data_IF_479514361740
#
_entry.id   IF_479514361740
#
_cell.length_a   1.000
_cell.length_b   1.000
_cell.length_c   1.000
_cell.angle_alpha   90.00
_cell.angle_beta   90.00
_cell.angle_gamma   90.00
#
_symmetry.space_group_name_H-M   'P 1'
#
loop_
_entity.id
_entity.type
_entity.pdbx_description
1 polymer ?
#
# COMPACT_ATOMS: atom_id res chain seq x y z
N UNK A 1 -33.46 -41.60 -14.59
CA UNK A 1 -32.92 -40.31 -15.03
C UNK A 1 -32.67 -39.39 -14.15
N UNK A 2 -33.71 -38.94 -13.81
CA UNK A 2 -33.39 -37.34 -12.65
C UNK A 2 -32.32 -37.73 -11.66
N UNK A 3 -32.28 -38.89 -11.08
CA UNK A 3 -31.46 -38.82 -10.26
C UNK A 3 -29.94 -38.71 -10.35
N UNK A 4 -29.54 -39.23 -11.14
CA UNK A 4 -27.90 -39.24 -12.09
C UNK A 4 -27.86 -37.60 -12.54
N UNK A 5 -28.50 -37.29 -13.08
CA UNK A 5 -28.40 -35.71 -13.55
C UNK A 5 -28.15 -34.83 -12.53
N UNK A 6 -28.92 -35.17 -11.58
CA UNK A 6 -28.69 -34.30 -9.92
C UNK A 6 -27.26 -34.58 -9.71
N UNK A 7 -27.03 -35.61 -9.50
CA UNK A 7 -25.57 -36.33 -8.74
C UNK A 7 -24.25 -35.23 -9.66
N UNK A 8 -25.01 -35.56 -10.99
CA UNK A 8 -23.90 -34.67 -12.04
C UNK A 8 -23.55 -33.04 -11.75
N UNK A 9 -25.01 -32.85 -11.75
CA UNK A 9 -25.09 -31.01 -11.40
C UNK A 9 -24.44 -30.83 -10.28
N UNK A 10 -24.73 -31.84 -9.23
CA UNK A 10 -23.96 -31.65 -7.55
C UNK A 10 -22.35 -31.88 -7.58
N UNK A 11 -22.01 -32.91 -8.61
CA UNK A 11 -20.43 -33.17 -8.57
C UNK A 11 -19.77 -31.87 -9.43
N UNK A 12 -20.88 -31.22 -10.65
CA UNK A 12 -19.78 -30.00 -11.09
C UNK A 12 -20.09 -28.70 -10.36
N UNK A 13 -20.73 -28.73 -9.61
CA UNK A 13 -21.26 -27.52 -8.45
C UNK A 13 -19.84 -27.94 -7.32
N UNK A 14 -20.03 -28.89 -6.84
CA UNK A 14 -18.61 -28.84 -6.09
C UNK A 14 -17.12 -28.88 -6.72
N UNK A 15 -16.92 -29.44 -7.96
CA UNK A 15 -15.52 -28.84 -8.85
C UNK A 15 -15.29 -27.35 -9.10
N UNK A 16 -16.64 -26.61 -9.38
CA UNK A 16 -16.63 -25.39 -9.66
C UNK A 16 -16.31 -24.70 -8.36
N UNK A 17 -16.80 -24.79 -7.33
CA UNK A 17 -16.32 -24.53 -5.82
C UNK A 17 -15.01 -24.49 -5.15
N UNK A 18 -14.80 -26.05 -5.22
CA UNK A 18 -13.43 -26.33 -5.10
C UNK A 18 -12.04 -25.66 -6.21
N UNK A 19 -12.41 -25.06 -7.36
CA UNK A 19 -11.66 -24.54 -8.33
C UNK A 19 -11.83 -23.25 -7.78
N UNK A 20 -12.73 -22.76 -7.19
CA UNK A 20 -13.01 -21.72 -7.01
C UNK A 20 -12.10 -20.93 -5.79
N UNK A 21 -12.45 -21.70 -4.84
CA UNK A 21 -11.61 -21.60 -3.48
C UNK A 21 -10.22 -22.14 -3.93
N UNK A 22 -9.32 -22.50 -4.33
CA UNK A 22 -8.20 -22.70 -4.83
C UNK A 22 -7.84 -21.51 -5.60
N UNK A 23 -8.12 -21.52 -6.45
CA UNK A 23 -8.42 -19.93 -7.18
C UNK A 23 -7.86 -18.30 -6.55
N UNK A 24 -9.02 -18.39 -5.37
CA UNK A 24 -8.75 -17.23 -4.30
C UNK A 24 -7.89 -17.74 -3.18
N UNK A 25 -7.29 -18.77 -2.99
CA UNK A 25 -6.19 -19.20 -2.18
C UNK A 25 -4.87 -19.03 -2.37
N UNK A 26 -5.03 -19.52 -3.57
CA UNK A 26 -3.17 -20.17 -3.92
C UNK A 26 -3.14 -19.69 -5.30
N UNK A 27 -3.54 -19.42 -6.03
CA UNK A 27 -3.78 -18.08 -7.32
C UNK A 27 -3.35 -16.77 -7.22
N UNK A 28 -4.70 -16.36 -7.17
CA UNK A 28 -5.05 -14.94 -7.03
C UNK A 28 -4.02 -14.28 -5.99
N UNK A 29 -3.60 -14.50 -4.92
CA UNK A 29 -2.95 -13.82 -3.91
C UNK A 29 -1.36 -13.91 -4.03
N UNK A 30 -1.03 -14.51 -5.32
CA UNK A 30 0.40 -14.71 -5.82
C UNK A 30 0.48 -13.72 -7.08
N UNK A 31 -0.45 -13.46 -7.25
CA UNK A 31 -0.46 -13.52 -9.06
C UNK A 31 -0.05 -11.79 -8.85
N UNK A 32 0.98 -10.74 -8.82
CA UNK A 32 0.75 -9.43 -8.62
C UNK A 32 0.65 -8.80 -10.34
N UNK A 33 -0.02 -7.59 -10.20
CA UNK A 33 -0.15 -6.57 -10.82
C UNK A 33 0.36 -5.45 -10.85
N UNK A 34 1.17 -5.17 -12.04
CA UNK A 34 2.00 -3.82 -12.04
C UNK A 34 1.11 -2.69 -12.48
N UNK A 35 0.70 -2.04 -11.83
CA UNK A 35 0.35 -0.51 -12.60
C UNK A 35 0.76 0.82 -12.89
N UNK A 36 0.65 1.59 -13.57
CA UNK A 36 1.71 2.47 -13.62
C UNK A 36 0.88 3.49 -14.14
N UNK A 37 1.50 5.33 -13.54
CA UNK A 37 0.55 5.88 -13.42
C UNK A 37 1.55 7.17 -13.80
N UNK A 38 1.50 7.88 -14.45
CA UNK A 38 1.91 9.73 -14.63
C UNK A 38 1.36 10.35 -14.42
N UNK A 39 2.34 11.61 -12.93
CA UNK A 39 1.61 11.98 -12.37
C UNK A 39 2.21 13.74 -12.67
N UNK A 40 1.62 14.56 -13.22
CA UNK A 40 1.71 15.84 -13.66
C UNK A 40 1.94 16.15 -15.31
N UNK A 41 3.05 16.85 -15.55
CA UNK A 41 3.58 16.55 -16.87
C UNK A 41 4.62 15.53 -17.49
N UNK A 42 4.25 15.14 -18.43
CA UNK A 42 5.52 14.27 -18.72
C UNK A 42 6.80 14.46 -19.08
N UNK A 43 7.87 13.85 -18.38
CA UNK A 43 9.08 14.50 -18.36
C UNK A 43 9.82 13.88 -19.36
N UNK A 44 11.05 13.70 -19.72
CA UNK A 44 12.23 12.69 -20.43
C UNK A 44 12.93 12.29 -19.33
N UNK A 45 12.99 12.69 -18.45
CA UNK A 45 13.70 12.16 -16.89
C UNK A 45 12.85 12.28 -15.41
N UNK A 46 11.84 11.43 -15.98
CA UNK A 46 11.10 11.39 -14.29
C UNK A 46 11.70 10.35 -13.45
N UNK A 47 11.11 10.96 -11.96
CA UNK A 47 11.65 10.28 -10.63
C UNK A 47 10.61 8.59 -11.04
N UNK A 48 11.02 8.09 -10.45
CA UNK A 48 9.89 6.73 -10.14
C UNK A 48 10.02 6.72 -9.05
N UNK A 49 8.95 6.39 -8.91
CA UNK A 49 8.52 5.77 -7.60
C UNK A 49 7.59 5.11 -7.21
N UNK A 50 7.79 3.46 -6.85
CA UNK A 50 7.49 2.61 -6.18
C UNK A 50 6.62 2.78 -4.86
N UNK A 51 4.69 2.07 -5.01
CA UNK A 51 4.45 2.15 -3.91
C UNK A 51 4.31 0.90 -3.28
N UNK A 52 4.81 0.01 -2.13
CA UNK A 52 4.25 -0.96 -1.62
C UNK A 52 3.29 -0.69 -0.26
N UNK A 53 2.36 -1.57 -0.19
CA UNK A 53 1.09 -1.32 0.77
C UNK A 53 0.36 -2.43 1.22
N UNK A 54 0.14 -2.64 2.59
CA UNK A 54 -0.50 -3.53 3.33
C UNK A 54 0.17 -5.25 2.84
N UNK A 55 1.34 -5.27 2.87
CA UNK A 55 2.49 -6.21 2.78
C UNK A 55 2.09 -7.83 3.64
N UNK A 56 1.24 -6.95 4.97
CA UNK A 56 1.64 -8.01 5.88
C UNK A 56 2.58 -9.61 6.06
N UNK A 57 3.76 -8.98 5.93
CA UNK A 57 4.87 -10.07 5.90
C UNK A 57 4.61 -11.24 6.49
N UNK A 58 4.73 -12.37 6.43
CA UNK A 58 4.66 -13.50 7.22
C UNK A 58 5.96 -14.95 7.07
N UNK A 59 5.68 -15.82 6.60
CA UNK A 59 6.40 -16.65 6.65
C UNK A 59 7.22 -17.11 5.64
N UNK A 60 6.06 -16.52 4.29
CA UNK A 60 6.13 -17.00 2.92
C UNK A 60 7.15 -15.98 2.09
N UNK A 61 8.55 -16.92 2.00
CA UNK A 61 9.68 -15.92 1.83
C UNK A 61 9.83 -16.07 0.04
N UNK A 62 8.89 -17.16 -0.48
CA UNK A 62 8.80 -17.06 -1.91
C UNK A 62 8.15 -16.27 -2.60
N UNK A 63 7.34 -15.89 -1.99
CA UNK A 63 6.39 -14.63 -2.42
C UNK A 63 6.42 -13.42 -1.74
N UNK A 64 7.52 -13.25 -0.87
CA UNK A 64 8.21 -11.80 -0.45
C UNK A 64 9.79 -11.82 -1.69
N UNK A 65 10.08 -12.70 -2.23
CA UNK A 65 11.15 -13.02 -3.26
C UNK A 65 10.61 -11.94 -4.24
N UNK A 66 9.39 -12.93 -4.80
CA UNK A 66 8.71 -12.42 -5.84
C UNK A 66 8.40 -11.38 -6.24
N UNK A 67 8.24 -10.62 -5.39
CA UNK A 67 7.66 -9.15 -4.81
C UNK A 67 9.18 -7.98 -5.14
N UNK A 68 9.63 -8.73 -4.12
CA UNK A 68 11.18 -7.81 -4.25
C UNK A 68 11.99 -8.11 -5.81
N UNK A 69 11.83 -9.19 -6.89
CA UNK A 69 12.16 -9.11 -7.81
C UNK A 69 11.57 -8.40 -8.88
N UNK A 70 10.30 -8.15 -8.70
CA UNK A 70 9.51 -7.60 -9.54
C UNK A 70 9.66 -5.82 -8.95
N UNK A 71 9.64 -5.60 -8.05
CA UNK A 71 10.13 -3.94 -7.51
C UNK A 71 11.25 -3.87 -8.59
N UNK A 72 12.68 -4.50 -8.09
CA UNK A 72 13.52 -4.20 -8.68
C UNK A 72 13.94 -4.29 -9.99
N UNK A 73 13.10 -5.06 -10.83
CA UNK A 73 13.28 -5.05 -11.75
C UNK A 73 12.32 -4.08 -12.96
N UNK A 74 11.94 -3.52 -12.03
CA UNK A 74 11.35 -1.55 -12.49
C UNK A 74 11.94 -0.62 -12.25
N UNK A 75 13.49 -1.15 -11.56
CA UNK A 75 14.81 -0.17 -11.44
C UNK A 75 13.77 1.54 -10.47
N UNK A 76 13.11 1.32 -9.51
CA UNK A 76 12.64 2.38 -8.88
C UNK A 76 13.77 3.54 -8.24
N UNK A 77 13.51 4.56 -8.23
CA UNK A 77 14.45 5.82 -7.69
C UNK A 77 14.01 5.88 -5.69
N UNK A 78 12.98 5.52 -5.90
CA UNK A 78 12.44 5.83 -4.41
C UNK A 78 11.42 4.45 -4.35
N UNK A 79 11.48 4.23 -3.00
CA UNK A 79 9.87 2.82 -2.69
C UNK A 79 9.31 3.75 -1.61
N UNK A 80 7.89 3.53 -1.71
CA UNK A 80 7.36 3.63 -0.56
C UNK A 80 6.20 2.53 -0.06
N UNK A 81 6.63 2.42 1.13
CA UNK A 81 6.47 1.45 2.44
C UNK A 81 5.04 2.38 3.00
N UNK A 82 3.19 2.36 2.34
CA UNK A 82 2.72 3.31 3.18
C UNK A 82 1.88 2.55 4.26
N UNK A 83 2.15 1.96 5.22
CA UNK A 83 2.03 1.13 6.38
C UNK A 83 1.05 -0.02 6.03
N UNK A 84 1.01 -0.57 7.17
CA UNK A 84 0.77 -2.33 7.41
C UNK A 84 1.95 -3.41 6.62
N UNK A 85 2.76 -3.49 7.15
CA UNK A 85 4.06 -4.04 6.41
C UNK A 85 4.47 -4.97 7.17
N UNK A 86 4.21 -4.88 8.88
CA UNK A 86 4.50 -5.82 9.28
C UNK A 86 2.89 -5.79 10.44
N UNK A 87 1.94 -7.00 10.71
CA UNK A 87 0.94 -7.15 11.56
C UNK A 87 1.44 -8.13 12.54
N UNK A 88 2.45 -8.95 13.19
CA UNK A 88 3.05 -9.97 14.03
C UNK A 88 4.24 -9.25 14.47
N UNK A 89 4.63 -9.34 16.12
CA UNK A 89 6.38 -8.97 15.88
C UNK A 89 6.96 -10.28 15.43
N UNK A 90 6.83 -11.38 15.51
CA UNK A 90 7.72 -12.31 15.40
C UNK A 90 8.11 -12.29 13.87
N UNK A 91 7.57 -11.71 12.95
CA UNK A 91 7.93 -11.44 11.64
C UNK A 91 8.91 -10.12 11.62
N UNK A 92 9.29 -9.03 12.50
CA UNK A 92 10.13 -7.93 12.22
C UNK A 92 11.54 -9.09 11.88
N UNK A 93 11.79 -10.49 12.12
CA UNK A 93 13.16 -11.08 11.22
C UNK A 93 13.15 -10.93 9.81
N UNK A 94 11.60 -10.91 9.17
CA UNK A 94 11.63 -11.47 8.21
C UNK A 94 11.26 -9.71 7.30
N UNK A 95 11.04 -8.74 7.93
CA UNK A 95 11.26 -7.68 7.58
C UNK A 95 12.29 -7.24 7.30
N UNK A 96 13.49 -7.63 8.21
CA UNK A 96 14.55 -7.28 8.11
C UNK A 96 15.16 -8.24 6.86
N UNK A 97 15.05 -9.22 6.36
CA UNK A 97 14.86 -10.04 5.49
C UNK A 97 14.68 -9.31 4.07
N UNK A 98 13.81 -8.92 3.83
CA UNK A 98 13.07 -8.25 2.78
C UNK A 98 13.39 -6.70 3.02
N UNK A 99 13.76 -6.13 3.78
CA UNK A 99 14.27 -4.52 3.51
C UNK A 99 16.36 -4.99 2.87
N UNK A 100 16.45 -5.74 3.49
CA UNK A 100 18.39 -5.98 3.21
C UNK A 100 18.58 -6.04 1.67
N UNK A 101 17.28 -6.86 0.76
CA UNK A 101 16.76 -7.16 -0.73
C UNK A 101 17.07 -5.95 -1.05
N UNK A 102 16.08 -4.75 -0.73
CA UNK A 102 16.17 -3.58 -1.26
C UNK A 102 16.76 -2.37 -0.35
N UNK A 103 17.87 -2.83 -0.20
CA UNK A 103 18.79 -1.98 0.74
C UNK A 103 19.74 -0.68 -0.04
N UNK A 104 19.81 -0.91 -1.42
CA UNK A 104 20.43 -0.39 -2.71
C UNK A 104 19.53 0.97 -2.93
N UNK A 105 17.85 0.95 -2.44
CA UNK A 105 17.30 1.90 -2.91
C UNK A 105 16.61 2.59 -2.12
N UNK A 106 16.65 4.01 -1.88
CA UNK A 106 16.17 4.80 -0.51
C UNK A 106 14.38 4.39 -0.76
N UNK A 107 14.29 4.12 0.35
CA UNK A 107 12.54 3.50 1.18
C UNK A 107 12.49 4.74 2.15
N UNK A 108 10.91 5.58 1.82
CA UNK A 108 10.46 5.79 3.05
C UNK A 108 9.50 5.51 3.43
N UNK A 109 9.26 4.99 4.79
CA UNK A 109 8.09 4.10 5.40
C UNK A 109 7.05 4.77 6.41
N UNK A 110 5.91 5.04 6.32
CA UNK A 110 5.06 5.09 7.07
C UNK A 110 4.08 3.78 7.73
N UNK A 111 3.51 4.22 9.13
CA UNK A 111 3.08 3.27 10.04
C UNK A 111 1.10 3.33 9.44
N UNK A 112 0.59 1.90 9.41
CA UNK A 112 -0.35 1.19 9.31
C UNK A 112 -1.16 1.04 10.42
N UNK A 113 -2.31 1.14 10.67
CA UNK A 113 -3.31 0.29 11.39
C UNK A 113 -2.88 -0.83 12.47
N UNK A 114 -1.84 -2.15 11.64
CA UNK A 114 -1.68 -3.52 12.16
C UNK A 114 -0.33 -3.01 12.79
N UNK A 115 0.52 -2.10 12.75
CA UNK A 115 1.73 -1.84 13.49
C UNK A 115 1.22 -1.85 14.93
N UNK A 116 0.03 -1.09 14.97
CA UNK A 116 -0.06 -0.48 16.04
C UNK A 116 -1.28 -1.63 17.11
N UNK A 117 -2.21 -1.82 16.01
CA UNK A 117 -3.09 -3.33 16.76
C UNK A 117 -2.54 -4.56 17.13
N UNK A 118 -1.26 -4.54 16.51
CA UNK A 118 -0.18 -5.91 16.67
C UNK A 118 0.79 -5.83 17.96
N UNK A 119 0.65 -4.54 18.32
CA UNK A 119 2.05 -4.07 19.17
C UNK A 119 3.16 -4.45 19.11
N UNK A 120 3.24 -3.74 17.72
CA UNK A 120 5.15 -3.48 17.27
C UNK A 120 5.30 -2.42 18.27
N UNK A 121 6.52 -2.88 18.80
CA UNK A 121 7.38 -2.05 19.27
C UNK A 121 8.40 -0.90 18.04
N UNK A 122 7.15 0.46 18.25
CA UNK A 122 7.58 1.43 16.74
C UNK A 122 8.64 2.01 17.14
N UNK A 123 9.81 2.11 18.46
CA UNK A 123 10.79 2.34 18.23
C UNK A 123 11.73 1.41 18.07
N UNK A 124 11.36 -0.15 18.31
CA UNK A 124 12.73 -1.54 17.36
C UNK A 124 12.23 -1.33 15.96
N UNK A 125 10.59 -0.77 16.04
CA UNK A 125 10.35 -0.76 14.00
C UNK A 125 11.01 0.17 13.54
N UNK A 126 11.67 1.27 14.08
CA UNK A 126 12.14 2.86 13.71
C UNK A 126 13.65 2.28 13.32
N UNK A 127 14.39 1.52 14.12
CA UNK A 127 15.85 1.00 14.46
C UNK A 127 15.68 0.05 13.27
N UNK A 128 15.43 -1.09 12.67
CA UNK A 128 15.06 -1.64 12.23
C UNK A 128 15.32 -0.88 10.71
N UNK A 129 14.05 0.42 10.49
CA UNK A 129 14.19 0.70 9.15
C UNK A 129 15.32 1.34 9.02
N UNK A 130 16.22 1.77 9.59
CA UNK A 130 17.20 2.83 9.59
C UNK A 130 18.76 2.23 9.36
N UNK A 131 18.44 0.74 9.99
CA UNK A 131 19.70 -0.45 9.70
C UNK A 131 19.17 -0.37 8.00
N UNK A 132 18.46 -0.12 7.49
CA UNK A 132 18.62 -0.56 5.71
C UNK A 132 18.05 0.41 4.42
N UNK A 133 18.31 1.82 4.87
CA UNK A 133 18.01 3.49 4.24
C UNK A 133 16.37 3.40 3.92
N UNK A 134 16.08 2.92 5.45
CA UNK A 134 14.47 3.48 5.08
C UNK A 134 14.66 4.37 6.04
N UNK A 135 13.51 5.77 5.80
CA UNK A 135 13.33 6.72 6.63
C UNK A 135 11.70 6.41 7.05
N UNK A 136 11.71 6.30 8.65
CA UNK A 136 10.09 6.32 8.93
C UNK A 136 9.44 7.39 9.24
N UNK A 137 8.36 7.89 8.81
CA UNK A 137 8.00 9.28 8.39
C UNK A 137 6.54 9.12 9.52
N UNK A 138 6.80 9.49 11.06
CA UNK A 138 5.11 9.13 11.66
C UNK A 138 4.75 11.22 11.79
N UNK A 139 3.81 11.83 11.51
CA UNK A 139 3.40 13.17 10.97
C UNK A 139 4.89 13.70 10.78
N UNK A 140 5.99 13.54 9.89
CA UNK A 140 7.63 14.05 9.70
C UNK A 140 7.41 14.03 7.64
N UNK A 141 8.22 14.88 7.83
CA UNK A 141 8.93 15.05 6.42
C UNK A 141 10.34 14.14 5.81
N UNK A 142 10.68 14.32 5.03
CA UNK A 142 11.88 13.94 4.20
C UNK A 142 12.18 14.23 3.17
N UNK A 143 13.20 14.69 2.59
CA UNK A 143 13.42 15.01 1.23
C UNK A 143 14.50 14.67 0.42
N UNK A 144 14.73 14.47 -0.76
CA UNK A 144 15.66 14.12 -1.38
C UNK A 144 16.05 15.00 -2.93
N UNK A 145 16.99 14.42 -2.92
CA UNK A 145 17.30 15.29 -4.15
C UNK A 145 17.86 14.15 -5.36
N UNK A 146 16.85 14.19 -6.35
CA UNK A 146 16.87 12.90 -7.19
C UNK A 146 17.00 14.04 -9.32
N UNK A 147 17.65 13.21 -9.94
CA UNK A 147 17.90 13.65 -11.18
C UNK A 147 17.84 15.05 -11.25
N UNK A 148 18.44 15.92 -10.00
CA UNK A 148 18.42 17.16 -10.14
C UNK A 148 17.07 17.92 -9.52
N UNK A 149 16.00 17.71 -9.16
CA UNK A 149 14.86 17.55 -8.44
C UNK A 149 14.19 17.26 -7.84
N UNK A 150 14.12 18.38 -6.51
CA UNK A 150 13.87 18.13 -5.60
C UNK A 150 12.61 17.59 -5.05
N UNK A 151 12.44 16.20 -4.33
CA UNK A 151 11.48 16.10 -4.05
C UNK A 151 11.08 15.65 -2.57
N UNK A 152 10.07 16.06 -2.02
CA UNK A 152 9.85 15.47 -0.33
C UNK A 152 8.64 14.81 -0.14
N UNK A 153 8.71 13.74 0.72
CA UNK A 153 7.79 12.76 1.53
C UNK A 153 7.17 13.59 3.09
N UNK A 154 5.56 13.40 2.81
CA UNK A 154 5.21 13.52 4.11
C UNK A 154 4.37 12.68 4.76
N UNK A 155 4.84 12.21 5.22
CA UNK A 155 4.23 10.69 5.97
C UNK A 155 3.17 11.33 7.25
N UNK A 156 2.51 10.73 6.99
CA UNK A 156 0.76 11.15 8.30
C UNK A 156 1.45 9.69 9.31
N UNK A 157 0.91 10.00 10.75
CA UNK A 157 0.42 8.61 11.12
C UNK A 157 -0.53 8.13 10.85
N UNK A 158 -1.35 6.67 11.17
CA UNK A 158 -2.18 6.14 10.68
C UNK A 158 -3.84 6.93 11.42
N UNK A 159 -4.64 6.84 10.70
CA UNK A 159 -5.78 7.34 10.84
C UNK A 159 -6.73 7.01 11.55
N UNK A 160 -6.62 5.43 11.53
CA UNK A 160 -7.76 4.71 12.14
C UNK A 160 -7.20 4.21 13.71
N UNK A 161 -5.75 4.24 13.77
CA UNK A 161 -5.02 3.19 15.29
C UNK A 161 -4.10 4.61 15.83
N UNK A 162 -3.13 5.34 14.92
CA UNK A 162 -2.43 6.35 15.22
C UNK A 162 -3.44 7.77 15.57
N UNK A 163 -2.27 8.74 15.65
CA UNK A 163 -2.56 10.24 15.88
C UNK A 163 -2.37 11.05 14.65
N UNK A 164 -2.86 11.23 13.18
CA UNK A 164 -2.52 11.76 12.20
C UNK A 164 -2.36 13.60 12.73
N UNK A 165 -1.51 14.05 12.22
CA UNK A 165 -1.45 15.52 12.45
C UNK A 165 -0.79 16.19 11.35
N UNK A 166 -1.04 17.23 11.02
CA UNK A 166 -0.14 17.97 9.93
C UNK A 166 0.45 19.35 10.48
N UNK A 167 0.41 19.80 11.94
CA UNK A 167 1.13 21.10 12.33
C UNK A 167 2.65 20.72 11.91
N UNK A 168 3.59 20.45 11.28
CA UNK A 168 4.69 20.37 11.58
C UNK A 168 4.78 20.56 9.99
N UNK A 169 4.22 20.69 8.96
CA UNK A 169 4.21 20.45 7.54
C UNK A 169 4.30 22.05 6.82
N UNK A 170 5.08 22.49 6.09
CA UNK A 170 5.25 23.85 5.67
C UNK A 170 4.12 22.95 4.47
N UNK A 171 3.13 24.22 3.86
CA UNK A 171 2.78 24.64 2.66
C UNK A 171 3.63 23.82 1.62
N UNK A 172 3.12 24.41 0.19
CA UNK A 172 3.90 24.14 -0.98
C UNK A 172 5.07 24.79 -0.72
N UNK A 173 6.26 24.32 -1.33
CA UNK A 173 7.42 24.25 -1.70
C UNK A 173 7.73 24.92 -3.12
N UNK A 174 7.92 25.82 -3.37
CA UNK A 174 8.09 26.39 -4.86
C UNK A 174 9.08 25.12 -5.59
N UNK A 175 9.54 24.77 -6.63
CA UNK A 175 10.56 23.68 -7.33
C UNK A 175 10.39 22.32 -6.56
N UNK A 176 9.47 22.20 -5.58
CA UNK A 176 9.42 20.58 -5.15
C UNK A 176 8.67 19.86 -5.42
N UNK A 177 8.22 18.56 -5.71
CA UNK A 177 7.71 17.95 -5.60
C UNK A 177 7.37 17.34 -4.53
N UNK A 178 5.81 17.23 -3.89
CA UNK A 178 5.55 16.61 -2.80
C UNK A 178 4.70 15.51 -3.17
N UNK A 179 4.86 14.36 -2.12
CA UNK A 179 4.11 13.46 -2.13
C UNK A 179 3.68 13.01 -0.50
N UNK A 180 2.27 13.14 -0.22
CA UNK A 180 2.09 13.22 1.41
C UNK A 180 1.26 11.51 1.20
N UNK A 181 1.84 10.88 2.17
CA UNK A 181 1.73 9.33 2.22
C UNK A 181 0.76 9.35 3.77
N UNK A 182 -0.41 8.45 4.01
CA UNK A 182 -1.45 8.20 4.24
C UNK A 182 -2.27 6.73 4.71
N UNK A 183 -1.56 6.03 5.38
CA UNK A 183 -2.38 4.89 4.96
C UNK A 183 -3.96 4.20 4.74
N UNK A 184 -5.02 4.83 5.74
CA UNK A 184 -5.82 4.72 6.04
C UNK A 184 -6.64 5.91 5.60
N UNK A 185 -7.24 6.11 3.86
CA UNK A 185 -7.75 7.08 3.13
C UNK A 185 -8.65 7.87 3.84
N UNK A 186 -9.59 7.18 4.37
CA UNK A 186 -10.77 7.96 4.98
C UNK A 186 -10.17 9.07 5.97
N UNK A 187 -9.12 9.65 5.93
CA UNK A 187 -8.80 11.33 6.64
C UNK A 187 -8.96 12.23 5.49
N UNK A 188 -9.17 11.67 4.40
CA UNK A 188 -9.57 13.08 3.62
C UNK A 188 -10.77 12.90 3.08
N UNK A 189 -11.93 12.26 3.97
CA UNK A 189 -13.48 12.59 3.93
C UNK A 189 -13.69 13.45 5.19
N UNK A 190 -12.82 12.98 6.49
CA UNK A 190 -12.85 13.73 8.05
C UNK A 190 -12.46 15.23 7.58
N UNK A 191 -14.17 16.35 8.16
CA UNK A 191 -13.74 17.21 7.91
C UNK A 191 -13.11 17.83 9.34
N UNK A 192 -12.50 16.87 10.22
CA UNK A 192 -11.80 17.42 11.48
C UNK A 192 -10.40 18.13 10.55
N UNK A 193 -9.84 17.40 9.71
CA UNK A 193 -9.12 17.88 8.68
C UNK A 193 -9.26 18.76 7.15
N UNK A 194 -9.95 19.45 7.30
CA UNK A 194 -10.54 20.66 6.44
C UNK A 194 -9.34 21.61 6.57
N UNK A 195 -8.89 22.42 7.80
CA UNK A 195 -8.36 22.87 7.37
C UNK A 195 -6.78 22.97 6.51
N UNK A 196 -6.12 21.74 7.40
CA UNK A 196 -5.36 20.97 6.25
C UNK A 196 -5.26 21.07 5.16
N UNK A 197 -6.55 20.08 4.64
CA UNK A 197 -6.87 20.22 3.51
C UNK A 197 -6.77 21.29 2.34
N UNK A 198 -7.60 22.64 2.59
CA UNK A 198 -7.14 23.77 2.19
C UNK A 198 -5.63 24.28 2.39
N UNK A 199 -5.05 24.29 3.09
CA UNK A 199 -3.64 24.34 3.31
C UNK A 199 -2.53 23.92 2.70
N UNK A 200 -2.54 22.78 2.83
CA UNK A 200 -0.87 21.96 2.64
C UNK A 200 -1.77 21.39 1.11
N UNK A 201 -0.90 21.41 0.06
CA UNK A 201 -1.44 21.42 -0.95
C UNK A 201 -0.33 19.95 -1.97
N UNK A 202 0.05 19.18 -2.15
CA UNK A 202 0.65 18.02 -2.49
C UNK A 202 0.15 17.39 -4.28
N UNK A 203 1.31 17.10 -4.51
CA UNK A 203 1.66 16.62 -6.32
C UNK A 203 0.55 15.30 -6.04
N UNK A 204 0.95 14.20 -5.17
CA UNK A 204 0.35 13.00 -5.25
C UNK A 204 0.02 12.98 -3.93
N UNK A 205 -0.96 12.23 -3.59
CA UNK A 205 -1.05 11.61 -2.11
C UNK A 205 -0.96 9.82 -2.62
N UNK A 206 -0.68 8.70 -1.23
CA UNK A 206 -0.43 7.68 -1.48
C UNK A 206 -1.38 6.96 -0.26
N UNK A 207 -2.19 6.45 -1.02
CA UNK A 207 -3.04 5.61 0.83
C UNK A 207 -2.98 3.76 0.24
N UNK A 208 -3.37 3.03 1.19
CA UNK A 208 -3.24 1.86 0.87
C UNK A 208 -4.36 1.03 1.96
N UNK A 209 -4.52 0.45 3.00
CA UNK A 209 -5.52 -0.26 4.05
C UNK A 209 -6.74 -0.96 3.26
N UNK A 210 -7.04 -0.81 2.19
CA UNK A 210 -8.63 -1.01 1.60
C UNK A 210 -8.53 -2.44 0.72
N UNK A 211 -7.36 -2.77 1.06
CA UNK A 211 -7.09 -4.49 -0.16
C UNK A 211 -7.27 -3.76 -1.50
N UNK A 212 -8.18 -2.96 -2.36
CA UNK A 212 -9.09 -3.21 -2.95
C UNK A 212 -10.82 -4.16 -2.80
N UNK A 213 -10.70 -4.02 -1.09
CA UNK A 213 -11.93 -4.83 -0.74
C UNK A 213 -11.63 -6.43 -0.34
N UNK A 214 -10.15 -6.83 -1.36
CA UNK A 214 -9.24 -8.32 -1.33
C UNK A 214 -10.72 -9.02 -2.02
N UNK A 215 -11.93 -9.15 -1.70
CA UNK A 215 -12.93 -10.21 -1.95
C UNK A 215 -13.99 -9.44 -2.51
N UNK A 216 -14.23 -9.61 -4.01
CA UNK A 216 -15.07 -8.82 -4.86
C UNK A 216 -15.91 -9.67 -5.26
N UNK A 217 -17.03 -9.52 -5.99
CA UNK A 217 -17.90 -10.68 -5.97
C UNK A 217 -18.92 -10.02 -7.36
N UNK A 218 -18.43 -10.20 -8.64
CA UNK A 218 -18.93 -9.76 -10.07
C UNK A 218 -18.64 -7.72 -10.27
N UNK A 219 -17.65 -7.10 -9.69
CA UNK A 219 -16.53 -6.31 -9.59
C UNK A 219 -17.81 -5.69 -8.13
N UNK A 220 -18.45 -6.08 -7.50
CA UNK A 220 -19.09 -5.28 -6.10
C UNK A 220 -18.22 -5.74 -4.82
N UNK A 221 -17.31 -4.77 -4.25
CA UNK A 221 -16.75 -4.80 -3.00
C UNK A 221 -17.58 -5.25 -2.06
N UNK A 222 -17.42 -6.38 -1.34
CA UNK A 222 -18.19 -7.08 -0.42
C UNK A 222 -18.14 -6.59 0.71
N UNK A 223 -16.76 -6.20 1.08
CA UNK A 223 -16.38 -5.55 2.67
C UNK A 223 -14.87 -4.24 2.41
N UNK A 224 -15.27 -3.32 2.92
CA UNK A 224 -13.93 -2.33 3.30
C UNK A 224 -13.91 -2.13 4.73
N UNK A 225 -12.47 -1.98 4.82
CA UNK A 225 -12.14 -1.83 6.64
C UNK A 225 -12.86 -0.19 6.78
N UNK A 226 -12.42 -0.16 8.27
CA UNK A 226 -12.93 1.23 9.15
C UNK A 226 -11.53 1.87 8.85
N UNK A 227 -12.09 3.46 8.30
CA UNK A 227 -10.73 4.18 8.18
C UNK A 227 -10.56 4.21 6.41
N UNK A 228 -11.47 3.34 5.40
CA UNK A 228 -11.79 3.72 4.23
C UNK A 228 -12.18 4.59 3.57
N UNK A 229 -13.18 5.06 4.73
CA UNK A 229 -14.03 6.33 3.91
C UNK A 229 -14.89 6.07 2.59
N UNK A 230 -15.23 6.49 1.43
CA UNK A 230 -15.09 6.33 0.69
C UNK A 230 -14.57 5.65 -0.76
N UNK A 231 -13.14 5.85 -0.22
CA UNK A 231 -12.00 5.10 -1.19
C UNK A 231 -12.12 3.60 -1.39
N UNK A 232 -11.99 3.52 -2.08
CA UNK A 232 -11.21 2.06 -2.27
C UNK A 232 -10.15 1.67 -3.24
N UNK A 233 -9.99 1.75 -4.12
CA UNK A 233 -9.06 1.56 -5.04
C UNK A 233 -8.52 2.21 -6.02
N UNK A 234 -7.75 2.85 -6.60
CA UNK A 234 -7.49 3.52 -8.23
C UNK A 234 -7.00 5.19 -7.66
N UNK A 235 -7.60 5.88 -8.89
CA UNK A 235 -7.07 7.46 -8.48
C UNK A 235 -8.49 8.22 -7.93
N UNK A 236 -8.14 8.94 -7.23
CA UNK A 236 -9.29 10.44 -6.66
C UNK A 236 -8.81 11.58 -6.65
N UNK A 237 -9.54 12.54 -6.70
CA UNK A 237 -9.41 13.69 -6.48
C UNK A 237 -10.07 14.13 -5.01
N UNK A 238 -8.98 14.59 -4.45
CA UNK A 238 -9.64 15.06 -3.50
C UNK A 238 -9.15 16.85 -3.71
N UNK A 239 -9.66 17.13 -2.20
CA UNK A 239 -9.40 18.54 -1.78
C UNK A 239 -7.78 19.40 -1.70
N UNK A 240 -6.67 18.48 -1.91
CA UNK A 240 -5.30 18.03 -0.91
C UNK A 240 -4.57 18.07 -2.28
N UNK A 241 -4.76 16.61 -2.94
CA UNK A 241 -3.84 16.30 -4.26
C UNK A 241 -4.78 15.02 -4.76
N UNK A 242 -4.19 14.59 -6.14
CA UNK A 242 -4.45 13.61 -6.86
C UNK A 242 -4.06 12.53 -5.64
N UNK A 243 -4.88 11.20 -4.85
CA UNK A 243 -4.24 10.72 -4.40
C UNK A 243 -4.79 9.02 -5.42
N UNK A 244 -3.80 8.44 -4.70
CA UNK A 244 -4.30 6.83 -5.20
C UNK A 244 -3.86 5.94 -3.84
N UNK A 245 -5.15 5.16 -4.26
CA UNK A 245 -5.57 3.63 -3.13
C UNK A 245 -5.19 2.71 -3.24
N UNK A 246 -3.80 2.09 -3.52
CA UNK A 246 -3.06 0.68 -3.82
C UNK A 246 -4.56 -0.71 -3.51
N UNK A 247 -4.48 -1.32 -4.12
CA UNK A 247 -4.92 -2.29 -3.37
C UNK A 247 -4.19 -3.59 -2.47
N UNK A 248 -2.86 -3.11 -2.37
CA UNK A 248 -1.75 -3.50 -1.34
C UNK A 248 -1.49 -4.88 -2.31
N UNK A 249 -0.23 -5.63 -1.49
CA UNK A 249 0.81 -6.76 -1.39
C UNK A 249 -0.49 -8.13 -1.27
N UNK A 250 -0.31 -8.17 0.31
CA UNK A 250 -0.46 -9.00 1.00
C UNK A 250 -2.30 -9.21 1.13
N UNK A 251 -2.06 -10.04 2.45
CA UNK A 251 -3.81 -10.39 2.69
C UNK A 251 -3.57 -10.22 4.16
N UNK A 252 -4.91 -9.13 4.72
CA UNK A 252 -5.34 -9.38 5.93
C UNK A 252 -6.69 -10.25 6.42
N UNK A 253 -6.36 -10.43 7.46
CA UNK A 253 -7.55 -11.36 8.75
C UNK A 253 -7.35 -12.85 7.52
N UNK A 254 -7.58 -13.04 6.29
CA UNK A 254 -7.48 -13.83 5.95
C UNK A 254 -6.72 -14.56 4.38
N UNK A 255 -6.43 -15.44 3.81
CA UNK A 255 -5.10 -15.69 3.06
C UNK A 255 -5.90 -15.83 1.58
N UNK A 256 -6.76 -14.96 1.66
CA UNK A 256 -7.60 -14.90 0.03
C UNK A 256 -7.57 -13.97 -0.34
N UNK A 257 -7.54 -13.77 -1.99
CA UNK A 257 -7.79 -12.77 -2.92
C UNK A 257 -8.80 -13.00 -3.55
N UNK A 258 -9.84 -12.73 -4.15
CA UNK A 258 -10.58 -12.73 -5.04
C UNK A 258 -11.10 -11.69 -6.07
N UNK A 259 -10.89 -11.45 -7.21
CA UNK A 259 -11.35 -10.25 -8.03
C UNK A 259 -10.53 -9.05 -7.37
N UNK A 260 -9.76 -8.74 -6.80
CA UNK A 260 -8.88 -8.06 -6.43
C UNK A 260 -7.16 -8.93 -6.22
N UNK A 261 -6.20 -8.64 -7.44
CA UNK A 261 -5.05 -8.99 -7.35
C UNK A 261 -4.23 -8.12 -6.76
N UNK A 262 -3.10 -8.59 -6.08
CA UNK A 262 -2.11 -7.98 -5.26
C UNK A 262 -1.46 -6.98 -6.25
N UNK A 263 -1.03 -5.31 -5.71
CA UNK A 263 -0.30 -4.42 -6.90
C UNK A 263 0.79 -3.88 -6.24
N UNK A 264 1.79 -3.74 -7.31
CA UNK A 264 2.68 -3.08 -7.17
C UNK A 264 2.61 -1.86 -8.27
N UNK A 265 2.07 -0.36 -7.18
CA UNK A 265 2.16 0.72 -8.18
C UNK A 265 2.92 1.47 -8.57
N UNK A 266 3.55 1.90 -9.77
CA UNK A 266 4.69 2.54 -9.80
C UNK A 266 4.39 4.13 -10.60
N UNK A 267 4.68 4.55 -10.62
CA UNK A 267 4.10 6.27 -10.60
C UNK A 267 5.66 7.12 -11.19
N UNK A 268 5.37 7.76 -12.23
CA UNK A 268 6.29 8.53 -12.95
C UNK A 268 5.91 9.98 -12.53
N UNK A 269 6.96 10.96 -12.03
CA UNK A 269 6.72 12.01 -11.86
C UNK A 269 7.71 13.14 -12.32
#
# INVERSE_FOLDING_TARGET
MSDLRKKISLLISLLILVSALTYAYRIEPRWIEITTHVIGQPTSDPIKIIQLTDLHLDSDTDYQKQVVDSVLALEPDIIVLSGDVVDDPEHLKTLKTFLKQLSNVKIIATLGNWEYWSNIDIEQLQQIYSEYNTSLLVNAEHAYEIHNRKIRFLGLDDYTAGKPSFGNFRSTIPDTVSVLIQHSPGLFDDEKFSYAKHHIKTDLCLAGHTHGGQITLFGKILYTPQGSGHFTEGLYQTDMCPMYVSKGVGTSLIPIRFGSRPEIALFFI
#
